data_IF_287538061980
#
_entry.id   IF_287538061980
#
_cell.length_a   1.000
_cell.length_b   1.000
_cell.length_c   1.000
_cell.angle_alpha   90.00
_cell.angle_beta   90.00
_cell.angle_gamma   90.00
#
_symmetry.space_group_name_H-M   'P 1'
#
loop_
_entity.id
_entity.type
_entity.pdbx_description
1 polymer ?
#
# COMPACT_ATOMS: atom_id res chain seq x y z
N UNK A 1 21.36 -4.71 -35.36
CA UNK A 1 20.16 -5.26 -35.64
C UNK A 1 19.92 -6.76 -36.50
N UNK A 2 20.70 -6.59 -37.65
CA UNK A 2 20.96 -7.67 -38.51
C UNK A 2 21.87 -8.05 -38.68
N UNK A 3 23.35 -8.21 -38.02
CA UNK A 3 24.25 -8.57 -37.05
C UNK A 3 23.78 -9.48 -35.99
N UNK A 4 22.89 -8.51 -35.32
CA UNK A 4 22.75 -9.73 -33.83
C UNK A 4 21.46 -10.75 -34.66
N UNK A 5 20.60 -10.83 -35.40
CA UNK A 5 19.80 -11.49 -35.83
C UNK A 5 20.36 -13.09 -36.56
N UNK A 6 21.37 -12.55 -37.40
CA UNK A 6 22.40 -13.41 -37.64
C UNK A 6 23.05 -14.35 -36.99
N UNK A 7 23.71 -13.70 -35.69
CA UNK A 7 24.22 -14.32 -34.61
C UNK A 7 23.24 -15.19 -33.61
N UNK A 8 22.01 -14.49 -33.04
CA UNK A 8 20.64 -15.10 -32.35
C UNK A 8 20.88 -16.15 -32.74
N UNK A 9 20.72 -16.77 -34.57
CA UNK A 9 20.26 -18.17 -34.87
C UNK A 9 20.81 -19.04 -34.30
N UNK A 10 22.30 -18.66 -33.78
CA UNK A 10 23.20 -19.85 -33.91
C UNK A 10 23.40 -19.99 -32.08
N UNK A 11 22.06 -19.85 -31.20
CA UNK A 11 22.15 -19.68 -30.17
C UNK A 11 20.64 -20.59 -29.79
N UNK A 12 20.86 -21.30 -28.89
CA UNK A 12 19.85 -22.42 -28.41
C UNK A 12 18.45 -21.28 -27.93
N UNK A 13 17.14 -21.84 -28.26
CA UNK A 13 15.46 -21.30 -28.08
C UNK A 13 15.41 -21.53 -26.91
N UNK A 14 15.42 -20.15 -25.68
CA UNK A 14 15.64 -19.56 -24.75
C UNK A 14 16.99 -18.96 -24.42
N UNK A 15 17.99 -18.60 -24.64
CA UNK A 15 19.02 -17.74 -24.82
C UNK A 15 18.96 -16.34 -25.02
N UNK A 16 19.18 -15.95 -23.66
CA UNK A 16 19.59 -14.43 -23.31
C UNK A 16 20.53 -13.82 -24.19
N UNK A 17 20.23 -12.64 -24.99
CA UNK A 17 21.37 -12.31 -26.30
C UNK A 17 21.26 -10.24 -25.58
N UNK A 18 22.46 -9.51 -25.01
CA UNK A 18 22.36 -8.43 -24.50
C UNK A 18 23.47 -7.97 -25.94
N UNK A 19 22.97 -6.55 -26.17
CA UNK A 19 23.85 -6.22 -26.90
C UNK A 19 24.16 -4.41 -26.22
N UNK A 20 25.32 -4.80 -26.08
CA UNK A 20 26.21 -3.69 -24.94
C UNK A 20 26.41 -2.62 -25.32
N UNK A 21 26.04 -2.15 -26.90
CA UNK A 21 26.25 -0.79 -27.82
C UNK A 21 24.80 -0.21 -27.25
N UNK A 22 24.21 -0.96 -27.47
CA UNK A 22 22.57 -0.71 -27.01
C UNK A 22 21.70 -0.81 -25.80
N UNK A 23 22.27 -1.60 -24.83
CA UNK A 23 21.92 -1.74 -23.65
C UNK A 23 20.31 -2.61 -23.73
N UNK A 24 20.00 -2.93 -24.49
CA UNK A 24 19.09 -4.21 -25.20
C UNK A 24 19.16 -5.70 -24.47
N UNK A 25 18.69 -5.96 -24.22
CA UNK A 25 18.41 -7.76 -23.79
C UNK A 25 17.17 -8.23 -25.02
N UNK A 26 17.55 -9.61 -25.29
CA UNK A 26 17.00 -9.98 -26.14
C UNK A 26 17.00 -11.71 -25.70
N UNK A 27 15.36 -12.08 -25.82
CA UNK A 27 15.07 -13.47 -25.71
C UNK A 27 15.18 -14.36 -27.42
N UNK A 28 15.96 -15.27 -27.48
CA UNK A 28 15.66 -16.08 -28.39
C UNK A 28 14.71 -17.20 -28.47
N UNK A 29 13.88 -16.90 -29.38
CA UNK A 29 12.75 -17.80 -30.00
C UNK A 29 12.63 -18.50 -31.12
N UNK A 30 12.10 -19.46 -31.37
CA UNK A 30 12.20 -20.13 -32.47
C UNK A 30 12.50 -19.50 -34.03
N UNK A 31 11.92 -18.29 -33.82
CA UNK A 31 11.71 -17.52 -35.61
C UNK A 31 12.52 -16.34 -35.20
N UNK A 32 12.86 -15.73 -34.60
CA UNK A 32 14.63 -15.19 -35.00
C UNK A 32 14.70 -14.89 -32.29
N UNK A 33 14.54 -13.36 -32.59
CA UNK A 33 14.79 -12.86 -31.33
C UNK A 33 13.33 -12.02 -30.81
N UNK A 34 12.84 -11.83 -29.33
CA UNK A 34 11.81 -11.26 -29.01
C UNK A 34 12.69 -9.77 -28.25
N UNK A 35 12.82 -8.70 -28.57
CA UNK A 35 13.14 -8.08 -27.33
C UNK A 35 12.60 -7.99 -25.75
N UNK A 36 13.56 -8.15 -24.53
CA UNK A 36 13.04 -8.08 -23.63
C UNK A 36 13.02 -6.66 -23.19
N UNK A 37 11.85 -6.16 -23.22
CA UNK A 37 11.49 -4.92 -22.55
C UNK A 37 11.88 -5.05 -20.78
N UNK A 38 13.49 -4.60 -20.56
CA UNK A 38 13.57 -4.57 -19.15
C UNK A 38 12.90 -2.87 -18.09
N UNK A 39 11.63 -3.46 -17.84
CA UNK A 39 11.33 -2.15 -17.28
C UNK A 39 11.89 -1.78 -15.75
N UNK A 40 12.95 -0.87 -16.04
CA UNK A 40 13.59 0.05 -15.03
C UNK A 40 13.05 0.66 -14.34
N UNK A 41 11.88 0.49 -13.33
CA UNK A 41 11.34 1.83 -12.52
C UNK A 41 12.31 2.72 -12.07
N UNK A 42 12.66 3.83 -13.10
CA UNK A 42 13.43 4.77 -13.08
C UNK A 42 12.96 6.06 -13.14
N UNK A 43 11.92 7.12 -13.00
CA UNK A 43 11.46 8.05 -13.53
C UNK A 43 12.29 8.83 -14.18
N UNK A 44 11.97 8.86 -15.79
CA UNK A 44 11.94 10.35 -16.25
C UNK A 44 11.30 10.47 -16.99
N UNK A 45 10.41 11.66 -16.58
CA UNK A 45 9.59 12.42 -17.85
C UNK A 45 9.59 13.36 -18.65
N UNK A 46 10.11 12.45 -20.06
CA UNK A 46 10.47 13.29 -21.26
C UNK A 46 9.54 12.54 -22.35
N UNK A 47 8.64 12.61 -22.96
CA UNK A 47 7.98 13.15 -24.00
C UNK A 47 8.08 12.15 -24.32
N UNK A 48 6.46 11.66 -25.22
CA UNK A 48 5.92 11.19 -26.24
C UNK A 48 5.56 9.78 -26.38
N UNK A 49 4.95 8.65 -25.31
CA UNK A 49 4.04 7.80 -25.09
C UNK A 49 3.11 7.37 -24.26
N UNK A 50 2.46 8.03 -24.09
CA UNK A 50 1.95 7.80 -22.20
C UNK A 50 1.61 6.37 -22.28
N UNK A 51 2.66 5.41 -22.26
CA UNK A 51 1.91 4.46 -21.32
C UNK A 51 1.65 4.76 -20.07
N UNK A 52 1.00 5.42 -19.41
CA UNK A 52 0.66 5.64 -17.90
C UNK A 52 0.69 3.94 -17.53
N UNK A 53 2.32 3.78 -17.11
CA UNK A 53 2.80 2.73 -16.26
C UNK A 53 2.52 3.30 -14.77
N UNK A 54 0.84 2.66 -14.81
CA UNK A 54 0.47 2.80 -12.89
C UNK A 54 1.77 2.39 -12.31
N UNK A 55 1.99 3.11 -11.47
CA UNK A 55 3.01 2.68 -10.80
C UNK A 55 2.44 2.04 -9.85
N UNK A 56 2.81 0.24 -9.11
CA UNK A 56 1.81 -0.10 -8.28
C UNK A 56 1.91 0.46 -6.76
N UNK A 57 0.92 0.98 -6.20
CA UNK A 57 0.97 1.77 -5.30
C UNK A 57 0.00 0.96 -4.05
N UNK A 58 0.14 1.62 -2.93
CA UNK A 58 -0.69 0.86 -1.85
C UNK A 58 -1.44 2.13 -0.81
N UNK A 59 -3.38 1.90 -1.30
CA UNK A 59 -3.91 3.00 -0.94
C UNK A 59 -4.15 2.61 0.46
N UNK A 60 -3.62 4.18 1.42
CA UNK A 60 -4.47 4.57 2.70
C UNK A 60 -5.76 5.24 2.62
N UNK A 61 -6.74 4.45 2.98
CA UNK A 61 -8.38 5.00 3.01
C UNK A 61 -8.99 4.75 4.41
N UNK A 62 -9.52 5.78 4.62
CA UNK A 62 -10.08 5.82 6.08
C UNK A 62 -11.92 4.96 5.62
N UNK A 63 -12.20 4.76 6.51
CA UNK A 63 -13.37 4.20 6.74
C UNK A 63 -14.45 5.32 6.30
N UNK A 64 -15.62 5.28 6.13
CA UNK A 64 -17.14 6.14 6.31
C UNK A 64 -17.83 6.60 7.36
N UNK A 65 -17.00 5.99 8.48
CA UNK A 65 -17.43 6.58 10.04
C UNK A 65 -16.47 6.08 10.97
N UNK A 66 -16.46 6.95 12.03
CA UNK A 66 -15.29 7.00 12.82
C UNK A 66 -16.17 5.36 13.91
N UNK A 67 -14.95 4.29 14.30
CA UNK A 67 -15.37 3.51 14.60
C UNK A 67 -14.72 3.58 16.54
N UNK A 68 -15.92 2.65 17.37
CA UNK A 68 -16.04 1.66 18.60
C UNK A 68 -14.97 0.52 19.14
N UNK A 69 -14.15 0.25 19.39
CA UNK A 69 -13.23 -0.94 20.04
C UNK A 69 -14.23 -2.00 19.22
N UNK A 70 -15.39 -2.21 19.30
CA UNK A 70 -16.39 -2.95 18.79
C UNK A 70 -16.95 -3.58 17.25
N UNK A 71 -15.97 -3.61 16.70
CA UNK A 71 -15.54 -3.89 15.26
C UNK A 71 -15.91 -5.33 14.79
N UNK A 72 -16.64 -6.17 15.52
CA UNK A 72 -17.02 -7.33 15.15
C UNK A 72 -15.67 -8.18 14.86
N UNK A 73 -14.08 -7.66 15.55
CA UNK A 73 -13.22 -8.22 15.86
C UNK A 73 -12.41 -7.83 14.07
N UNK A 74 -11.44 -8.49 14.12
CA UNK A 74 -10.46 -8.35 12.67
C UNK A 74 -11.43 -8.36 11.64
N UNK A 75 -11.77 -9.82 11.92
CA UNK A 75 -12.80 -9.94 10.51
C UNK A 75 -13.99 -9.29 10.07
N UNK A 76 -14.29 -8.29 11.24
CA UNK A 76 -15.57 -7.32 10.81
C UNK A 76 -15.20 -6.33 10.13
N UNK A 77 -13.43 -5.92 10.85
CA UNK A 77 -13.20 -4.88 10.62
C UNK A 77 -12.93 -4.61 8.71
N UNK A 78 -12.27 -6.11 8.67
CA UNK A 78 -11.81 -6.44 7.45
C UNK A 78 -12.71 -6.47 5.93
N UNK A 79 -13.71 -7.05 6.72
CA UNK A 79 -15.27 -6.95 5.97
C UNK A 79 -15.85 -5.60 5.82
N UNK A 80 -15.70 -4.27 6.80
CA UNK A 80 -15.94 -3.08 6.67
C UNK A 80 -15.14 -2.14 5.55
N UNK A 81 -13.96 -2.52 5.45
CA UNK A 81 -13.10 -2.43 4.79
C UNK A 81 -12.91 -2.94 2.93
N UNK A 82 -13.55 -3.99 2.88
CA UNK A 82 -13.87 -4.54 1.58
C UNK A 82 -15.10 -4.02 1.13
N UNK A 83 -15.98 -3.55 1.63
CA UNK A 83 -17.43 -3.59 1.38
C UNK A 83 -17.66 -2.12 0.92
N UNK A 84 -16.94 -1.46 1.31
CA UNK A 84 -16.55 -0.10 1.18
C UNK A 84 -15.41 0.56 -0.01
N UNK A 85 -14.73 -0.46 0.24
CA UNK A 85 -13.85 -0.24 -0.85
C UNK A 85 -14.65 -1.06 -2.48
N UNK A 86 -15.21 -1.57 -2.69
CA UNK A 86 -16.17 -2.65 -3.56
C UNK A 86 -17.17 -1.18 -4.05
N UNK A 87 -18.20 -1.17 -2.65
CA UNK A 87 -19.66 0.00 -3.12
C UNK A 87 -18.18 1.44 -4.21
N UNK A 88 -17.09 1.90 -4.20
CA UNK A 88 -16.50 2.49 -5.32
C UNK A 88 -15.50 2.23 -5.90
N UNK A 89 -16.05 0.92 -6.26
CA UNK A 89 -15.32 0.21 -7.34
C UNK A 89 -13.80 0.48 -7.49
N UNK A 90 -13.24 0.36 -6.17
CA UNK A 90 -11.87 0.36 -6.33
C UNK A 90 -11.58 -1.05 -6.38
N UNK A 91 -10.23 -1.22 -7.10
CA UNK A 91 -9.89 -2.59 -7.21
C UNK A 91 -8.67 -2.64 -6.30
N UNK A 92 -8.56 -3.85 -5.57
CA UNK A 92 -7.58 -4.69 -4.86
C UNK A 92 -8.18 -5.32 -3.65
N UNK A 93 -7.35 -5.67 -2.55
CA UNK A 93 -7.99 -6.56 -1.06
C UNK A 93 -7.53 -5.37 0.08
N UNK A 94 -8.66 -4.70 -0.06
CA UNK A 94 -8.77 -3.88 1.01
C UNK A 94 -8.65 -4.57 2.82
N UNK A 95 -7.62 -4.24 3.10
CA UNK A 95 -7.48 -4.75 4.82
C UNK A 95 -7.54 -3.92 5.91
N UNK A 96 -7.85 -4.38 7.15
CA UNK A 96 -8.05 -3.25 8.61
C UNK A 96 -6.36 -3.36 8.74
N UNK A 97 -6.17 -1.83 8.98
CA UNK A 97 -4.76 -1.52 9.53
C UNK A 97 -4.87 -1.70 11.07
N UNK A 98 -4.81 -2.75 11.64
CA UNK A 98 -4.58 -2.93 12.68
C UNK A 98 -4.18 -4.55 12.99
N UNK A 99 -3.45 -4.59 14.11
CA UNK A 99 -2.92 -5.65 14.68
C UNK A 99 -3.92 -6.53 15.19
N UNK A 100 -3.87 -7.65 15.21
CA UNK A 100 -5.38 -8.69 15.89
C UNK A 100 -3.89 -9.76 16.49
N UNK A 101 -4.94 -10.83 16.97
CA UNK A 101 -4.05 -11.39 18.25
C UNK A 101 -3.04 -12.30 17.45
N UNK A 102 -3.43 -13.08 16.08
CA UNK A 102 -2.23 -13.78 15.14
C UNK A 102 -1.41 -12.79 14.07
N UNK A 103 -2.40 -11.31 14.16
CA UNK A 103 -1.44 -10.68 13.20
C UNK A 103 -0.59 -9.38 13.59
N UNK A 104 0.46 -9.33 13.24
CA UNK A 104 1.31 -7.61 13.79
C UNK A 104 0.73 -6.61 12.39
N UNK A 105 0.79 -5.95 12.42
CA UNK A 105 0.27 -4.90 11.20
C UNK A 105 1.03 -4.68 10.37
N UNK A 106 2.42 -4.78 11.01
CA UNK A 106 3.83 -4.47 9.69
C UNK A 106 3.63 -5.76 8.85
N UNK A 107 2.55 -7.15 9.21
CA UNK A 107 2.80 -7.99 8.71
C UNK A 107 1.52 -7.71 7.54
N UNK A 108 0.83 -6.83 7.38
CA UNK A 108 -0.41 -6.80 6.65
C UNK A 108 -0.03 -7.03 5.04
N UNK A 109 1.24 -6.19 4.54
CA UNK A 109 1.75 -5.67 3.63
C UNK A 109 3.16 -6.89 3.19
N UNK A 110 3.10 -7.65 2.08
CA UNK A 110 3.70 -8.23 1.44
C UNK A 110 5.16 -7.80 1.78
N UNK A 111 6.34 -8.82 2.11
CA UNK A 111 7.78 -8.53 2.72
C UNK A 111 8.36 -7.69 1.35
N UNK A 112 8.15 -8.22 0.10
CA UNK A 112 8.36 -7.88 -1.24
C UNK A 112 8.10 -6.44 -1.86
N UNK A 113 7.04 -5.63 -0.75
CA UNK A 113 6.01 -4.17 -1.27
C UNK A 113 6.82 -3.55 -0.58
N UNK A 114 7.11 -4.11 0.98
CA UNK A 114 7.11 -2.91 1.84
C UNK A 114 8.17 -1.71 1.75
N UNK A 115 9.24 -1.56 1.11
CA UNK A 115 10.15 -0.86 0.54
C UNK A 115 10.34 -0.40 -0.88
N UNK A 116 9.10 -0.53 -1.46
CA UNK A 116 9.34 -0.34 -2.70
C UNK A 116 7.62 0.54 -3.70
N UNK A 117 6.90 0.35 -2.36
CA UNK A 117 5.63 0.40 -2.80
C UNK A 117 5.30 1.62 -1.99
N UNK A 118 5.01 3.31 -2.62
CA UNK A 118 4.49 4.07 -2.34
C UNK A 118 3.16 4.04 -1.28
N UNK A 119 2.98 4.96 -0.38
CA UNK A 119 1.59 5.07 0.46
C UNK A 119 1.06 6.13 -0.41
N UNK A 120 -0.49 6.13 -0.94
CA UNK A 120 -1.38 7.21 -1.04
C UNK A 120 -2.45 6.73 -0.53
N UNK A 121 -3.23 8.28 -0.70
CA UNK A 121 -5.01 8.48 -0.11
C UNK A 121 -5.41 7.99 -1.45
N UNK A 122 -6.78 8.32 -1.43
CA UNK A 122 -7.78 8.21 -2.26
C UNK A 122 -7.84 8.74 -3.60
N UNK A 123 -6.82 9.82 -3.12
CA UNK A 123 -6.41 10.59 -5.00
C UNK A 123 -5.28 10.40 -5.24
N UNK A 124 -4.68 8.97 -4.94
CA UNK A 124 -3.35 8.87 -5.81
C UNK A 124 -2.29 10.01 -4.80
N UNK A 125 -2.02 10.58 -3.53
CA UNK A 125 -1.03 11.96 -3.19
C UNK A 125 -0.79 10.65 -2.30
N UNK A 126 0.83 11.05 -2.48
CA UNK A 126 1.92 10.09 -1.22
C UNK A 126 1.84 10.42 -0.18
N UNK A 127 0.95 9.55 0.78
CA UNK A 127 1.55 10.28 2.36
C UNK A 127 2.61 9.73 3.13
N UNK A 128 3.24 8.64 2.61
CA UNK A 128 4.50 8.08 3.01
C UNK A 128 5.26 7.12 1.93
N UNK A 129 6.51 7.27 1.85
CA UNK A 129 7.32 7.18 0.44
C UNK A 129 7.32 5.40 0.46
N UNK A 130 7.22 4.54 1.37
CA UNK A 130 7.00 2.93 1.58
C UNK A 130 6.22 2.81 2.82
N UNK A 131 5.73 1.61 2.73
CA UNK A 131 5.12 1.02 4.09
C UNK A 131 6.15 0.62 5.39
N UNK A 132 7.52 0.27 4.76
CA UNK A 132 8.03 0.43 6.28
C UNK A 132 9.05 1.97 6.75
N UNK A 133 8.48 2.95 6.01
CA UNK A 133 8.81 4.01 6.18
C UNK A 133 7.58 4.51 7.42
N UNK A 134 6.55 4.05 7.38
CA UNK A 134 5.59 4.10 8.78
C UNK A 134 5.84 3.68 10.21
N UNK A 135 6.77 2.34 10.29
CA UNK A 135 7.26 2.24 11.19
C UNK A 135 8.61 2.59 11.96
N UNK A 136 9.02 3.23 11.15
CA UNK A 136 10.79 4.06 11.26
C UNK A 136 10.44 5.56 12.03
N UNK A 137 9.69 6.11 11.27
CA UNK A 137 9.76 7.69 11.39
C UNK A 137 8.76 8.03 11.67
N UNK A 138 7.60 7.23 11.27
CA UNK A 138 6.02 7.36 11.04
C UNK A 138 5.32 8.63 11.29
N UNK A 139 6.25 9.44 10.06
CA UNK A 139 6.29 10.94 9.79
C UNK A 139 5.50 11.20 8.34
N UNK A 140 4.25 11.33 8.39
CA UNK A 140 3.36 11.82 7.46
C UNK A 140 3.91 12.71 6.18
N UNK A 141 3.58 12.70 4.81
CA UNK A 141 3.84 14.30 4.32
C UNK A 141 2.79 15.24 4.74
N UNK A 142 3.74 16.40 5.20
CA UNK A 142 3.06 17.74 5.85
C UNK A 142 1.69 18.59 4.60
N UNK A 143 0.83 18.19 5.09
CA UNK A 143 -0.50 19.23 4.17
C UNK A 143 -1.04 18.03 3.16
N UNK A 144 -0.87 16.77 3.28
CA UNK A 144 -1.46 15.71 2.73
C UNK A 144 -2.82 15.54 3.07
N UNK A 145 -4.43 15.56 2.63
CA UNK A 145 -5.25 15.12 3.41
C UNK A 145 -5.30 13.54 3.47
N UNK A 146 -6.23 13.26 3.88
CA UNK A 146 -6.41 11.77 4.49
C UNK A 146 -8.37 11.49 3.80
N UNK A 147 -8.54 10.93 2.93
CA UNK A 147 -9.66 10.35 2.33
C UNK A 147 -10.15 9.26 2.76
N UNK A 148 -11.78 9.69 3.27
CA UNK A 148 -12.55 8.11 3.42
C UNK A 148 -13.05 7.74 2.07
N UNK A 149 -13.77 6.81 2.26
CA UNK A 149 -13.92 5.64 0.52
C UNK A 149 -15.24 6.79 0.23
N UNK A 150 -16.08 7.57 0.97
CA UNK A 150 -16.78 8.61 0.29
C UNK A 150 -16.31 9.72 0.03
N UNK A 151 -14.82 10.19 0.11
CA UNK A 151 -14.40 10.81 -0.31
C UNK A 151 -14.13 11.94 0.55
N UNK A 152 -14.72 12.25 1.73
CA UNK A 152 -14.34 13.46 2.60
C UNK A 152 -13.00 13.29 3.47
N UNK A 153 -12.47 14.28 3.65
CA UNK A 153 -10.79 14.68 4.33
C UNK A 153 -11.60 14.22 5.95
N UNK A 154 -10.96 13.27 6.45
CA UNK A 154 -11.01 13.28 7.97
C UNK A 154 -10.49 13.79 8.82
N UNK A 155 -9.49 14.64 7.88
CA UNK A 155 -8.59 15.87 9.42
C UNK A 155 -9.64 17.16 9.34
N UNK A 156 -10.29 17.56 8.73
CA UNK A 156 -11.43 18.91 8.77
C UNK A 156 -12.77 18.49 8.42
N UNK A 157 -13.41 16.96 8.22
CA UNK A 157 -14.84 16.88 8.23
C UNK A 157 -15.14 16.87 9.88
N UNK A 158 -16.61 17.69 9.74
CA UNK A 158 -17.19 16.98 11.12
C UNK A 158 -17.27 15.76 11.92
N UNK A 159 -17.31 14.66 11.13
CA UNK A 159 -17.82 13.62 11.23
C UNK A 159 -17.04 12.56 11.84
N UNK A 160 -15.71 12.70 12.02
CA UNK A 160 -14.61 12.86 12.95
C UNK A 160 -14.33 13.65 14.02
N UNK A 161 -14.70 13.69 15.16
CA UNK A 161 -14.63 14.21 15.94
C UNK A 161 -13.22 14.34 16.10
N UNK A 162 -12.99 13.13 17.03
CA UNK A 162 -11.61 12.53 17.21
C UNK A 162 -10.96 12.42 16.30
N UNK A 163 -9.47 12.71 16.37
CA UNK A 163 -8.35 12.81 15.02
C UNK A 163 -7.56 12.02 15.70
N UNK A 164 -8.27 10.57 15.20
CA UNK A 164 -7.06 9.68 16.09
C UNK A 164 -7.51 8.10 15.49
N UNK A 165 -6.56 7.32 15.34
CA UNK A 165 -6.40 5.82 15.11
C UNK A 165 -6.66 4.86 16.22
N UNK A 166 -7.37 3.84 15.74
CA UNK A 166 -6.91 2.59 16.31
C UNK A 166 -6.53 1.76 15.49
N UNK A 167 -4.77 1.41 16.24
CA UNK A 167 -3.69 0.47 15.38
C UNK A 167 -3.35 -0.66 16.16
N UNK A 168 -3.12 -0.72 17.47
CA UNK A 168 -3.38 -1.94 18.81
C UNK A 168 -1.97 -2.37 18.90
N UNK A 169 -0.87 -1.61 18.02
CA UNK A 169 0.34 -2.19 17.42
C UNK A 169 1.55 -0.74 18.04
N UNK A 170 2.74 -1.54 18.70
CA UNK A 170 3.63 -0.46 19.05
C UNK A 170 3.90 0.46 18.20
N UNK A 171 5.08 1.10 18.19
CA UNK A 171 5.70 2.05 16.95
C UNK A 171 6.32 1.21 15.41
N UNK A 172 6.80 -0.37 16.20
CA UNK A 172 7.09 -1.10 15.57
C UNK A 172 6.31 -1.76 14.68
N UNK A 173 5.54 -1.54 14.98
CA UNK A 173 3.79 -2.29 13.87
C UNK A 173 3.81 -4.14 14.33
N UNK A 174 4.29 -4.27 16.01
CA UNK A 174 4.27 -5.28 16.65
C UNK A 174 3.08 -5.38 17.31
N UNK A 175 1.76 -6.09 17.17
CA UNK A 175 1.02 -6.05 18.08
C UNK A 175 1.26 -6.32 19.40
N UNK A 176 0.52 -5.34 20.66
CA UNK A 176 0.59 -5.35 21.94
C UNK A 176 -0.40 -6.17 22.54
N UNK A 177 0.17 -7.13 23.11
CA UNK A 177 -0.76 -8.32 23.62
C UNK A 177 -2.25 -8.06 24.63
N UNK A 178 -1.81 -6.88 25.21
CA UNK A 178 -2.79 -6.12 26.25
C UNK A 178 -3.63 -4.91 25.33
N UNK A 179 -3.78 -4.73 24.33
CA UNK A 179 -4.23 -2.85 23.93
C UNK A 179 -4.46 -2.79 22.77
N UNK A 180 -5.67 -3.41 22.47
CA UNK A 180 -6.35 -3.98 21.46
C UNK A 180 -8.00 -4.09 21.38
N UNK A 181 -8.44 -3.59 22.28
CA UNK A 181 -9.92 -4.04 23.13
C UNK A 181 -10.30 -5.64 22.74
N UNK A 182 -9.48 -6.26 23.38
CA UNK A 182 -10.23 -8.10 23.20
C UNK A 182 -10.55 -8.39 21.42
N UNK A 183 -8.89 -7.96 20.72
CA UNK A 183 -9.49 -7.98 19.40
C UNK A 183 -10.59 -7.49 18.97
N UNK A 184 -10.33 -6.20 18.93
CA UNK A 184 -11.38 -5.24 18.49
C UNK A 184 -12.67 -5.67 18.64
N UNK A 185 -13.14 -6.58 19.55
CA UNK A 185 -14.79 -7.52 19.90
C UNK A 185 -15.31 -6.50 20.82
N UNK A 186 -14.85 -5.79 21.50
CA UNK A 186 -15.72 -4.77 22.62
C UNK A 186 -15.05 -3.39 22.75
N UNK A 187 -15.98 -2.63 23.21
CA UNK A 187 -15.82 -1.32 23.37
C UNK A 187 -16.04 -0.56 24.66
N UNK A 188 -16.05 -1.84 26.08
CA UNK A 188 -15.74 -0.80 27.24
C UNK A 188 -15.25 -0.13 27.67
N UNK A 189 -15.32 0.68 28.67
CA UNK A 189 -14.66 1.73 28.46
C UNK A 189 -13.14 1.31 29.82
N UNK A 190 -13.38 0.68 30.44
CA UNK A 190 -12.57 -0.53 30.99
C UNK A 190 -11.28 -0.94 30.75
N UNK A 191 -11.47 -1.32 29.08
CA UNK A 191 -10.94 -2.11 28.23
C UNK A 191 -9.83 -0.55 27.23
N UNK A 192 -8.56 -0.88 26.91
CA UNK A 192 -7.88 0.28 26.37
C UNK A 192 -7.50 -0.30 24.64
N UNK A 193 -7.44 0.62 24.11
CA UNK A 193 -7.06 -0.16 22.83
C UNK A 193 -5.64 1.51 22.55
N UNK A 194 -4.47 0.83 21.80
CA UNK A 194 -3.42 1.45 21.61
C UNK A 194 -3.91 2.35 19.92
N UNK A 195 -4.16 3.97 20.41
CA UNK A 195 -3.91 4.83 19.19
C UNK A 195 -3.35 5.91 19.32
N UNK A 196 -3.06 6.85 18.14
CA UNK A 196 -2.54 7.42 18.05
C UNK A 196 -3.53 8.70 16.88
N UNK A 197 -2.49 9.88 17.00
CA UNK A 197 -3.13 11.37 16.45
C UNK A 197 -2.89 11.64 14.97
N UNK A 198 -3.62 11.95 14.16
CA UNK A 198 -3.49 12.05 12.87
C UNK A 198 -2.89 13.33 12.41
N UNK A 199 -2.42 14.28 13.56
CA UNK A 199 -2.50 15.88 13.67
C UNK A 199 -0.57 15.78 13.84
N UNK A 200 0.05 14.81 14.24
CA UNK A 200 1.31 14.41 15.09
C UNK A 200 1.77 13.74 14.05
N UNK A 201 1.73 13.70 12.80
CA UNK A 201 2.32 13.30 11.63
C UNK A 201 3.34 11.72 12.63
N UNK A 202 2.39 10.82 12.85
CA UNK A 202 2.18 9.68 13.34
C UNK A 202 0.96 8.67 13.24
N UNK A 203 1.16 8.22 11.87
CA UNK A 203 -0.15 7.48 11.63
C UNK A 203 -1.42 7.13 12.63
N UNK A 204 -2.25 7.58 11.58
CA UNK A 204 -3.71 7.33 12.53
C UNK A 204 -5.10 7.55 12.36
N UNK A 205 -5.97 6.32 11.54
CA UNK A 205 -7.34 5.64 11.50
C UNK A 205 -6.59 4.65 11.43
N UNK A 206 -8.31 4.04 11.40
CA UNK A 206 -8.81 2.47 11.00
C UNK A 206 -8.25 2.55 9.46
N UNK A 207 -7.66 2.34 8.69
CA UNK A 207 -7.37 2.27 7.42
C UNK A 207 -7.94 0.71 7.17
N UNK A 208 -7.69 1.30 5.43
CA UNK A 208 -8.34 -0.07 4.65
C UNK A 208 -7.06 0.21 4.17
N UNK A 209 -6.06 -1.14 3.64
CA UNK A 209 -4.88 -1.27 3.21
C UNK A 209 -5.20 -2.04 1.78
#
# INVERSE_FOLDING_TARGET
YETMTATARRQPEGSLVYIIEQTDLYLRVRDGVRQVQVNIYLTVSSVGVVNVCHCPQLHLVALNSPQTGAMRGIRGADFMCFTQAQAIGMKGTFRAFLSARLQDLQSIVRKADRDILPIVNLKDEVLFDSWDAIFNDGRMKDGVPIYSFDGRDVLNDSAWPEKTMWHGSTSSGQRHVDSFCETWRVADRALTGMASPLRAALLSFLYCL
#
